data_IF_603344143423
#
_entry.id   IF_603344143423
#
_cell.length_a   1.000
_cell.length_b   1.000
_cell.length_c   1.000
_cell.angle_alpha   90.00
_cell.angle_beta   90.00
_cell.angle_gamma   90.00
#
_symmetry.space_group_name_H-M   'P 1'
#
loop_
_entity.id
_entity.type
_entity.pdbx_description
1 polymer ?
2 non-polymer ?
3 non-polymer ?
4 water ?
#
# COMPACT_ATOMS: atom_id res chain seq x y z
N UNK A 1 -13.24 5.89 -11.48
CA UNK A 1 -12.11 6.22 -12.31
C UNK A 1 -10.71 6.02 -11.62
N UNK A 2 -10.16 4.87 -11.79
CA UNK A 2 -8.89 4.48 -11.12
C UNK A 2 -7.68 4.77 -12.01
N UNK A 3 -7.90 5.25 -13.23
CA UNK A 3 -6.92 5.12 -14.30
C UNK A 3 -5.62 5.84 -14.03
N UNK A 4 -5.72 6.94 -13.28
CA UNK A 4 -4.54 7.76 -12.91
C UNK A 4 -3.55 7.05 -12.00
N UNK A 5 -4.00 5.98 -11.39
CA UNK A 5 -3.18 5.17 -10.49
C UNK A 5 -2.44 4.04 -11.20
N UNK A 6 -2.87 3.69 -12.41
CA UNK A 6 -2.35 2.48 -13.04
C UNK A 6 -0.93 2.68 -13.51
N UNK A 7 -0.13 1.64 -13.38
CA UNK A 7 1.23 1.63 -13.89
C UNK A 7 2.18 1.10 -12.87
N UNK A 8 3.48 1.35 -13.14
CA UNK A 8 4.56 0.88 -12.31
C UNK A 8 5.17 2.08 -11.58
N UNK A 9 5.34 1.92 -10.27
CA UNK A 9 5.72 3.00 -9.37
C UNK A 9 6.89 2.55 -8.51
N UNK A 10 7.81 3.46 -8.23
CA UNK A 10 9.00 3.15 -7.45
C UNK A 10 9.06 4.02 -6.21
N UNK A 11 9.41 3.43 -5.06
CA UNK A 11 9.48 4.21 -3.82
C UNK A 11 10.65 5.21 -3.90
N UNK A 12 10.35 6.46 -3.54
CA UNK A 12 11.41 7.48 -3.56
C UNK A 12 11.49 8.28 -2.28
N UNK A 13 10.66 8.01 -1.28
CA UNK A 13 10.69 8.74 -0.01
C UNK A 13 9.75 7.98 0.92
N UNK A 14 10.20 7.95 2.18
CA UNK A 14 9.40 7.25 3.21
C UNK A 14 9.61 7.98 4.53
N UNK A 15 8.47 8.19 5.22
CA UNK A 15 8.43 8.84 6.51
C UNK A 15 7.62 7.98 7.47
N UNK A 16 8.23 7.65 8.61
CA UNK A 16 7.55 6.97 9.71
C UNK A 16 7.13 5.53 9.40
N UNK A 17 7.78 4.87 8.43
CA UNK A 17 7.43 3.49 8.17
C UNK A 17 7.80 2.59 9.35
N UNK A 18 8.91 2.87 10.02
CA UNK A 18 9.24 2.06 11.20
C UNK A 18 8.14 2.18 12.26
N UNK A 19 7.67 3.41 12.50
CA UNK A 19 6.60 3.56 13.50
C UNK A 19 5.39 2.70 13.09
N UNK A 20 5.01 2.74 11.82
CA UNK A 20 3.85 1.99 11.36
C UNK A 20 4.06 0.49 11.54
N UNK A 21 5.21 -0.02 11.09
CA UNK A 21 5.51 -1.43 11.26
C UNK A 21 5.51 -1.83 12.74
N UNK A 22 6.14 -1.00 13.58
CA UNK A 22 6.21 -1.31 14.99
C UNK A 22 4.79 -1.40 15.57
N UNK A 23 3.91 -0.47 15.19
CA UNK A 23 2.54 -0.47 15.69
C UNK A 23 1.81 -1.78 15.32
N UNK A 24 2.02 -2.29 14.11
CA UNK A 24 1.55 -3.59 13.72
C UNK A 24 2.21 -4.78 14.40
N UNK A 25 3.29 -4.62 15.17
CA UNK A 25 3.97 -5.72 15.83
C UNK A 25 5.03 -6.40 14.98
N UNK A 26 5.49 -5.72 13.93
CA UNK A 26 6.57 -6.30 13.12
C UNK A 26 7.88 -6.32 13.90
N UNK A 27 8.59 -7.47 13.90
CA UNK A 27 9.80 -7.62 14.65
C UNK A 27 10.94 -6.76 14.13
N UNK A 28 11.92 -6.50 15.05
CA UNK A 28 12.95 -5.52 14.72
C UNK A 28 13.75 -5.86 13.50
N UNK A 29 14.06 -7.15 13.28
CA UNK A 29 14.93 -7.52 12.16
C UNK A 29 14.21 -7.28 10.85
N UNK A 30 12.92 -7.60 10.81
CA UNK A 30 12.13 -7.31 9.61
C UNK A 30 12.00 -5.82 9.38
N UNK A 31 11.79 -5.03 10.44
CA UNK A 31 11.70 -3.59 10.22
C UNK A 31 13.01 -3.07 9.68
N UNK A 32 14.09 -3.62 10.22
CA UNK A 32 15.40 -3.18 9.83
C UNK A 32 15.61 -3.40 8.31
N UNK A 33 15.31 -4.55 7.72
CA UNK A 33 15.43 -4.80 6.30
C UNK A 33 14.44 -3.92 5.52
N UNK A 34 13.18 -3.87 5.99
CA UNK A 34 12.17 -3.09 5.29
C UNK A 34 12.49 -1.62 5.24
N UNK A 35 13.21 -1.07 6.20
CA UNK A 35 13.55 0.33 6.22
C UNK A 35 14.56 0.70 5.12
N UNK A 36 15.21 -0.30 4.53
CA UNK A 36 16.19 -0.08 3.47
C UNK A 36 15.76 -0.64 2.12
N UNK A 37 14.57 -1.14 2.02
CA UNK A 37 14.02 -1.66 0.79
C UNK A 37 13.21 -0.53 0.09
N UNK A 38 13.27 -0.56 -1.26
CA UNK A 38 12.50 0.40 -2.06
C UNK A 38 11.60 -0.42 -3.01
N UNK A 39 10.41 -0.72 -2.62
CA UNK A 39 9.60 -1.54 -3.46
C UNK A 39 9.18 -0.85 -4.76
N UNK A 40 8.78 -1.74 -5.68
CA UNK A 40 8.07 -1.37 -6.88
C UNK A 40 6.62 -1.80 -6.70
N UNK A 41 5.70 -0.86 -6.92
CA UNK A 41 4.28 -1.16 -6.88
C UNK A 41 3.75 -1.13 -8.31
N UNK A 42 3.02 -2.16 -8.71
CA UNK A 42 2.42 -2.25 -10.05
C UNK A 42 0.93 -2.36 -9.85
N UNK A 43 0.18 -1.44 -10.47
CA UNK A 43 -1.28 -1.43 -10.36
C UNK A 43 -1.81 -1.58 -11.78
N UNK A 44 -2.58 -2.63 -12.01
CA UNK A 44 -3.13 -2.94 -13.35
C UNK A 44 -4.62 -3.23 -13.18
N UNK A 45 -5.37 -3.00 -14.28
CA UNK A 45 -6.77 -3.33 -14.32
C UNK A 45 -7.09 -4.20 -15.52
N UNK A 46 -8.08 -5.04 -15.33
CA UNK A 46 -8.69 -5.83 -16.41
C UNK A 46 -10.19 -5.81 -16.13
N UNK A 47 -10.90 -4.97 -16.88
CA UNK A 47 -12.29 -4.76 -16.54
C UNK A 47 -12.40 -4.20 -15.14
N UNK A 48 -13.29 -4.81 -14.34
CA UNK A 48 -13.59 -4.41 -12.99
C UNK A 48 -12.53 -4.95 -12.00
N UNK A 49 -11.56 -5.71 -12.43
CA UNK A 49 -10.62 -6.33 -11.49
C UNK A 49 -9.30 -5.57 -11.51
N UNK A 50 -8.91 -5.11 -10.32
CA UNK A 50 -7.61 -4.50 -10.13
C UNK A 50 -6.65 -5.53 -9.57
N UNK A 51 -5.38 -5.46 -9.98
CA UNK A 51 -4.32 -6.25 -9.38
C UNK A 51 -3.20 -5.31 -8.95
N UNK A 52 -2.79 -5.44 -7.71
CA UNK A 52 -1.77 -4.58 -7.11
C UNK A 52 -0.65 -5.49 -6.62
N UNK A 53 0.51 -5.34 -7.26
CA UNK A 53 1.71 -6.09 -6.93
C UNK A 53 2.65 -5.19 -6.17
N UNK A 54 3.30 -5.71 -5.15
CA UNK A 54 4.41 -5.01 -4.50
C UNK A 54 5.62 -5.96 -4.58
N UNK A 55 6.70 -5.46 -5.18
CA UNK A 55 7.90 -6.28 -5.41
C UNK A 55 9.09 -5.64 -4.73
N UNK A 56 9.93 -6.48 -4.14
CA UNK A 56 11.15 -5.95 -3.55
C UNK A 56 12.16 -7.09 -3.43
N UNK A 57 13.35 -6.73 -2.93
CA UNK A 57 14.36 -7.71 -2.60
C UNK A 57 14.06 -8.50 -1.36
N UNK A 58 13.06 -8.12 -0.59
CA UNK A 58 12.74 -8.76 0.68
C UNK A 58 11.45 -9.49 0.58
N UNK A 59 10.29 -8.80 0.61
CA UNK A 59 9.00 -9.48 0.44
C UNK A 59 8.36 -9.08 -0.85
N UNK A 60 7.57 -9.97 -1.46
CA UNK A 60 6.66 -9.66 -2.54
C UNK A 60 5.21 -9.94 -2.10
N UNK A 61 4.30 -9.16 -2.62
CA UNK A 61 2.87 -9.42 -2.43
C UNK A 61 2.11 -9.18 -3.73
N UNK A 62 0.94 -9.79 -3.82
CA UNK A 62 0.00 -9.50 -4.90
C UNK A 62 -1.41 -9.69 -4.37
N UNK A 63 -2.28 -8.74 -4.69
CA UNK A 63 -3.71 -8.85 -4.42
C UNK A 63 -4.49 -8.52 -5.69
N UNK A 64 -5.65 -9.16 -5.83
CA UNK A 64 -6.62 -8.79 -6.85
C UNK A 64 -7.97 -8.56 -6.18
N UNK A 65 -8.70 -7.56 -6.68
CA UNK A 65 -9.94 -7.18 -6.05
C UNK A 65 -10.79 -6.40 -7.05
N UNK A 66 -12.11 -6.37 -6.80
CA UNK A 66 -13.00 -5.35 -7.40
C UNK A 66 -13.20 -4.28 -6.38
N UNK A 67 -13.29 -2.99 -6.85
CA UNK A 67 -13.57 -1.92 -5.97
C UNK A 67 -14.91 -2.17 -5.29
N UNK A 68 -14.93 -1.91 -4.00
CA UNK A 68 -16.16 -1.98 -3.22
C UNK A 68 -16.62 -3.37 -2.89
N UNK A 69 -15.78 -4.40 -3.08
CA UNK A 69 -16.15 -5.77 -2.77
C UNK A 69 -15.07 -6.33 -1.82
N UNK A 70 -15.49 -6.80 -0.66
CA UNK A 70 -14.53 -7.33 0.33
C UNK A 70 -13.77 -8.51 -0.23
N UNK A 71 -12.53 -8.65 0.20
CA UNK A 71 -11.68 -9.77 -0.18
C UNK A 71 -10.80 -10.16 1.00
N UNK A 72 -10.43 -11.44 1.06
CA UNK A 72 -9.44 -11.89 2.01
C UNK A 72 -8.04 -11.52 1.52
N UNK A 73 -7.17 -11.17 2.46
CA UNK A 73 -5.80 -10.79 2.14
C UNK A 73 -4.89 -11.32 3.24
N UNK A 74 -3.69 -11.74 2.84
CA UNK A 74 -2.62 -12.08 3.79
C UNK A 74 -1.48 -11.11 3.51
N UNK A 75 -1.22 -10.23 4.47
CA UNK A 75 -0.32 -9.13 4.25
C UNK A 75 1.15 -9.56 4.27
N UNK A 76 2.04 -8.61 3.91
CA UNK A 76 3.47 -8.92 3.86
C UNK A 76 4.02 -9.35 5.20
N UNK A 77 3.43 -8.83 6.29
CA UNK A 77 3.76 -9.20 7.65
C UNK A 77 2.88 -10.32 8.21
N UNK A 78 2.18 -11.03 7.34
CA UNK A 78 1.47 -12.26 7.66
C UNK A 78 0.21 -12.07 8.50
N UNK A 79 -0.41 -10.90 8.44
CA UNK A 79 -1.75 -10.74 9.01
C UNK A 79 -2.78 -11.26 8.00
N UNK A 80 -3.76 -12.00 8.52
CA UNK A 80 -4.90 -12.46 7.71
C UNK A 80 -6.03 -11.50 7.97
N UNK A 81 -6.38 -10.71 6.96
CA UNK A 81 -7.28 -9.57 7.12
C UNK A 81 -8.44 -9.66 6.14
N UNK A 82 -9.49 -8.91 6.47
CA UNK A 82 -10.63 -8.69 5.59
C UNK A 82 -10.46 -7.28 4.99
N UNK A 83 -10.39 -7.18 3.69
CA UNK A 83 -10.02 -5.94 3.01
C UNK A 83 -11.12 -5.44 2.08
N UNK A 84 -11.11 -4.13 1.90
CA UNK A 84 -11.96 -3.53 0.85
C UNK A 84 -11.19 -2.30 0.35
N UNK A 85 -11.29 -2.08 -0.96
CA UNK A 85 -10.65 -0.93 -1.60
C UNK A 85 -11.76 -0.15 -2.34
N UNK A 86 -11.77 1.16 -2.23
CA UNK A 86 -12.74 2.03 -2.86
C UNK A 86 -12.00 3.27 -3.35
N UNK A 87 -12.75 4.08 -4.11
CA UNK A 87 -12.35 5.45 -4.40
C UNK A 87 -13.18 6.36 -3.53
N UNK A 88 -12.48 7.32 -2.95
CA UNK A 88 -13.09 8.26 -2.02
C UNK A 88 -12.37 9.59 -2.22
N UNK A 89 -13.08 10.59 -2.73
CA UNK A 89 -12.42 11.86 -2.96
C UNK A 89 -11.30 11.76 -3.98
N UNK A 90 -11.40 10.81 -4.88
CA UNK A 90 -10.34 10.58 -5.87
C UNK A 90 -9.14 9.79 -5.34
N UNK A 91 -9.20 9.38 -4.10
CA UNK A 91 -8.13 8.61 -3.47
C UNK A 91 -8.52 7.15 -3.46
N UNK A 92 -7.52 6.30 -3.60
CA UNK A 92 -7.76 4.86 -3.55
C UNK A 92 -7.59 4.43 -2.10
N UNK A 93 -8.65 4.07 -1.38
CA UNK A 93 -8.62 3.81 0.07
C UNK A 93 -8.76 2.30 0.29
N UNK A 94 -7.74 1.74 0.89
CA UNK A 94 -7.70 0.30 1.23
C UNK A 94 -7.83 0.18 2.75
N UNK A 95 -8.89 -0.46 3.21
CA UNK A 95 -9.14 -0.69 4.63
C UNK A 95 -8.95 -2.18 4.91
N UNK A 96 -8.14 -2.50 5.91
CA UNK A 96 -7.93 -3.86 6.38
C UNK A 96 -8.46 -3.98 7.82
N UNK A 97 -9.15 -5.11 8.08
CA UNK A 97 -9.75 -5.40 9.37
C UNK A 97 -9.30 -6.78 9.83
N UNK A 98 -8.90 -6.90 11.10
CA UNK A 98 -8.55 -8.20 11.65
C UNK A 98 -8.55 -8.08 13.17
N UNK A 99 -9.03 -9.12 13.85
CA UNK A 99 -9.07 -9.10 15.32
C UNK A 99 -9.67 -7.79 15.98
N UNK A 100 -10.64 -7.17 15.30
CA UNK A 100 -11.16 -5.89 15.76
C UNK A 100 -10.27 -4.66 15.47
N UNK A 101 -9.08 -4.86 14.98
CA UNK A 101 -8.14 -3.82 14.56
C UNK A 101 -8.48 -3.39 13.14
N UNK A 102 -8.11 -2.17 12.75
CA UNK A 102 -8.18 -1.69 11.38
C UNK A 102 -6.92 -0.88 11.05
N UNK A 103 -6.47 -0.96 9.80
CA UNK A 103 -5.47 -0.05 9.26
C UNK A 103 -5.95 0.41 7.91
N UNK A 104 -5.60 1.65 7.56
CA UNK A 104 -5.93 2.20 6.26
C UNK A 104 -4.66 2.51 5.47
N UNK A 105 -4.75 2.26 4.19
CA UNK A 105 -3.69 2.50 3.21
C UNK A 105 -4.33 3.37 2.14
N UNK A 106 -4.02 4.67 2.15
CA UNK A 106 -4.69 5.65 1.29
C UNK A 106 -3.71 6.13 0.24
N UNK A 107 -4.08 6.02 -1.03
CA UNK A 107 -3.23 6.46 -2.13
C UNK A 107 -3.87 7.66 -2.82
N UNK A 108 -3.04 8.65 -3.11
CA UNK A 108 -3.49 9.80 -3.87
C UNK A 108 -2.36 10.21 -4.79
N UNK A 109 -2.84 11.01 -5.73
CA UNK A 109 -1.91 11.57 -6.70
C UNK A 109 -1.74 13.03 -6.42
N UNK A 110 -0.54 13.47 -6.24
CA UNK A 110 -0.19 14.89 -5.98
C UNK A 110 0.99 15.20 -6.95
N UNK A 111 0.72 16.14 -7.85
CA UNK A 111 1.74 16.56 -8.80
C UNK A 111 2.34 15.33 -9.50
N UNK A 112 1.52 14.37 -9.86
CA UNK A 112 2.05 13.23 -10.59
C UNK A 112 2.71 12.14 -9.75
N UNK A 113 2.92 12.38 -8.46
CA UNK A 113 3.50 11.39 -7.57
C UNK A 113 2.36 10.69 -6.84
N UNK A 114 2.62 9.44 -6.51
CA UNK A 114 1.62 8.72 -5.72
C UNK A 114 2.11 8.77 -4.28
N UNK A 115 1.17 9.24 -3.43
CA UNK A 115 1.44 9.35 -2.01
C UNK A 115 0.57 8.32 -1.30
N UNK A 116 1.23 7.41 -0.60
CA UNK A 116 0.59 6.36 0.18
C UNK A 116 0.70 6.73 1.66
N UNK A 117 -0.46 6.89 2.30
CA UNK A 117 -0.51 7.20 3.73
C UNK A 117 -1.05 5.96 4.45
N UNK A 118 -0.30 5.45 5.40
CA UNK A 118 -0.52 4.23 6.18
C UNK A 118 -0.78 4.59 7.65
N UNK A 119 -1.99 4.26 8.14
CA UNK A 119 -2.38 4.65 9.50
C UNK A 119 -2.75 3.40 10.26
N UNK A 120 -2.13 3.19 11.42
CA UNK A 120 -2.53 2.12 12.35
C UNK A 120 -2.31 2.65 13.74
N UNK A 121 -3.28 2.50 14.63
CA UNK A 121 -3.10 3.11 15.94
C UNK A 121 -2.97 4.60 15.77
N UNK A 122 -1.94 5.16 16.38
CA UNK A 122 -1.64 6.56 16.21
C UNK A 122 -0.58 6.79 15.13
N UNK A 123 0.05 5.73 14.62
CA UNK A 123 1.16 5.86 13.67
C UNK A 123 0.64 6.23 12.29
N UNK A 124 1.30 7.21 11.70
CA UNK A 124 0.95 7.70 10.37
C UNK A 124 2.26 7.76 9.56
N UNK A 125 2.29 6.94 8.52
CA UNK A 125 3.45 6.85 7.62
C UNK A 125 3.06 7.38 6.24
N UNK A 126 3.98 8.13 5.66
CA UNK A 126 3.77 8.65 4.30
C UNK A 126 4.89 8.20 3.39
N UNK A 127 4.54 7.53 2.32
CA UNK A 127 5.52 6.99 1.40
C UNK A 127 5.15 7.37 -0.03
N UNK A 128 6.18 7.90 -0.67
CA UNK A 128 6.00 8.56 -1.95
C UNK A 128 6.59 7.69 -3.05
N UNK A 129 5.81 7.49 -4.10
CA UNK A 129 6.20 6.72 -5.25
C UNK A 129 6.18 7.59 -6.49
N UNK A 130 7.14 7.33 -7.39
CA UNK A 130 7.23 8.00 -8.67
C UNK A 130 7.04 6.97 -9.79
N UNK A 131 6.40 7.41 -10.84
CA UNK A 131 6.05 6.59 -11.98
C UNK A 131 7.31 6.16 -12.69
N UNK A 132 7.31 4.92 -13.08
CA UNK A 132 8.23 4.41 -14.11
C UNK A 132 7.59 4.41 -15.50
N UNK A 133 8.39 4.79 -16.47
CA UNK A 133 7.99 4.89 -17.84
C UNK A 133 7.77 3.54 -18.43
X LIG B 1 3.46 -0.59 -0.13
X LIG B 1 4.99 0.89 0.44
X LIG B 1 4.18 -0.02 0.72
X LIG B 1 4.04 -0.41 2.17
X LIG B 1 3.20 -1.58 2.48
X LIG B 1 3.18 -2.03 3.93
X LIG B 1 2.49 -3.35 4.17
X LIG B 1 2.28 -3.70 5.63
X LIG B 1 3.51 -3.74 6.46
X LIG B 1 4.53 -4.74 6.03
X LIG B 1 5.81 -4.71 6.83
X LIG B 1 6.87 -5.74 6.42
X LIG B 1 7.43 -5.59 5.02
X LIG B 1 8.46 -6.64 4.82
X LIG C 1 19.91 4.38 -1.99
X LIG C 1 20.17 3.11 -2.61
X LIG C 1 19.88 3.12 -4.08
X LIG C 1 18.54 3.30 -4.38
X LIG C 1 18.27 3.21 -5.75
X LIG C 1 16.82 3.26 -6.06
X LIG C 1 16.14 4.43 -5.55
X LIG C 1 16.56 5.69 -6.12
X LIG C 1 15.69 6.77 -5.57
X LIG C 1 15.90 6.91 -4.17
X LIG C 1 15.29 8.08 -3.67
X LIG C 1 15.43 8.15 -2.16
X LIG C 1 14.67 7.11 -1.57
X LIG C 1 14.49 7.35 -0.20
X LIG C 1 13.68 6.31 0.44
X LIG C 1 14.48 5.23 0.83
X LIG C 1 13.73 4.24 1.51
X LIG C 1 14.64 3.11 1.84
X LIG C 1 15.62 3.52 2.83
X LIG D 1 -16.44 -9.06 -13.52
X LIG D 1 -15.21 -9.82 -13.68
X LIG D 1 -15.26 -11.20 -13.03
X LIG D 1 -15.50 -10.97 -11.65
X LIG D 1 -15.41 -11.89 -10.49
X LIG D 1 -16.67 -11.61 -9.62
X LIG D 1 -16.68 -10.94 -8.32
X LIG D 1 -18.01 -10.69 -7.75
X LIG D 1 -18.45 -9.34 -8.28
X LIG D 1 -19.27 -8.51 -7.52
X LIG D 1 -20.55 -8.34 -7.94
X LIG D 1 -20.56 -7.80 -9.37
X LIG D 1 -19.43 -7.04 -9.75
X LIG D 1 -19.64 -5.66 -10.10
X LIG D 1 -19.29 -5.51 -11.58
X LIG D 1 -18.18 -6.37 -11.78
#
# INVERSE_FOLDING_TARGET
>A
MVDAFLGTWKLVDSKNFDDYMKSLGVGFATRQVASMTKPTTIIEKNGDILTLKTHSTFKNTEISFKLGVEFDETTADDRKVKSIVTLDGGKLVHLQKWDGQETTLVRELIDGKLILTLTHGTAVCTRTYEKEA
>B hetero
1 DAO O1 O2 C1 C2 C3 C4 C5 C6 C7 C8 C9 C10 C11 C12
>C hetero
1 P6G O1 C2 C3 O4 C5 C6 O7 C8 C9 O10 C11 C12 O13 C14 C15 O16 C17 C18 O19
>D hetero
1 P6G O1 C2 C3 O4 C5 C6 O7 C8 C9 O10 C11 C12 O13 C14 C15 O16
#
